data_IF_661923925060
#
_entry.id   IF_661923925060
#
_cell.length_a   1.000
_cell.length_b   1.000
_cell.length_c   1.000
_cell.angle_alpha   90.00
_cell.angle_beta   90.00
_cell.angle_gamma   90.00
#
_symmetry.space_group_name_H-M   'P 1'
#
loop_
_entity.id
_entity.type
_entity.pdbx_description
1 polymer ?
#
# COMPACT_ATOMS: atom_id res chain seq x y z
N UNK A 1 -5.71 9.82 0.56
CA UNK A 1 -4.64 9.72 1.34
C UNK A 1 -4.12 10.13 2.56
N UNK A 2 -3.69 9.90 3.77
CA UNK A 2 -3.45 10.48 4.52
C UNK A 2 -3.26 11.94 4.67
N UNK A 3 -3.09 12.41 5.93
CA UNK A 3 -2.51 13.89 5.50
C UNK A 3 -0.88 13.86 5.29
N UNK A 4 -0.23 14.73 4.30
CA UNK A 4 0.84 14.46 4.09
C UNK A 4 1.37 13.72 3.46
N UNK A 5 0.45 12.40 2.86
CA UNK A 5 1.08 11.47 1.82
C UNK A 5 0.32 11.49 0.60
N UNK A 6 1.49 11.07 -0.13
CA UNK A 6 0.87 11.14 -1.77
C UNK A 6 1.70 9.40 -2.41
N UNK A 7 1.02 9.22 -3.14
CA UNK A 7 1.25 7.85 -4.49
C UNK A 7 2.72 7.97 -3.67
N UNK A 8 3.90 8.16 -3.97
CA UNK A 8 4.95 7.54 -4.00
C UNK A 8 5.21 7.18 -2.50
N UNK A 9 4.19 7.60 -1.27
CA UNK A 9 4.53 6.54 -0.16
C UNK A 9 3.74 5.53 0.08
N UNK A 10 2.99 5.04 -0.75
CA UNK A 10 2.40 3.68 -0.68
C UNK A 10 3.55 2.70 -0.71
N UNK A 11 3.36 1.83 0.13
CA UNK A 11 4.31 0.64 0.20
C UNK A 11 3.93 -0.68 0.18
N UNK A 12 4.39 -1.76 -0.32
CA UNK A 12 3.87 -3.29 0.03
C UNK A 12 4.55 -4.01 0.68
N UNK A 13 4.14 -4.63 1.89
CA UNK A 13 4.84 -5.39 2.66
C UNK A 13 4.32 -6.41 3.43
N UNK A 14 4.95 -7.65 3.51
CA UNK A 14 4.44 -8.62 3.88
C UNK A 14 4.90 -8.83 5.47
N UNK A 15 3.46 -9.66 5.99
CA UNK A 15 3.05 -9.41 7.67
C UNK A 15 4.37 -10.47 8.27
N UNK A 16 5.05 -10.25 9.24
CA UNK A 16 5.44 -11.50 9.83
C UNK A 16 5.12 -12.78 10.68
N UNK A 17 3.89 -11.78 10.97
CA UNK A 17 3.12 -13.13 11.79
C UNK A 17 2.18 -13.70 11.39
N UNK A 18 1.67 -13.23 9.82
CA UNK A 18 0.81 -14.19 9.25
C UNK A 18 1.11 -14.35 7.96
N UNK A 19 1.92 -14.04 7.54
CA UNK A 19 2.90 -14.33 5.96
C UNK A 19 2.40 -13.46 4.81
N UNK A 20 1.09 -12.60 5.25
CA UNK A 20 -0.15 -11.97 4.41
C UNK A 20 0.72 -10.70 3.78
N UNK A 21 0.33 -10.13 2.58
CA UNK A 21 0.85 -9.02 2.28
C UNK A 21 -0.20 -8.23 2.46
N UNK A 22 0.51 -7.11 3.06
CA UNK A 22 -0.33 -5.59 3.44
C UNK A 22 0.01 -4.45 2.05
N UNK A 23 -0.78 -3.69 1.79
CA UNK A 23 -0.69 -2.26 1.55
C UNK A 23 -0.74 -0.87 1.95
N UNK A 24 -0.08 -0.15 2.10
CA UNK A 24 -0.50 1.07 2.75
C UNK A 24 0.56 2.82 2.62
N UNK A 25 0.21 3.48 3.31
CA UNK A 25 1.50 4.98 3.16
C UNK A 25 2.42 4.69 4.35
N UNK A 26 3.57 4.36 3.68
CA UNK A 26 4.53 4.54 4.91
C UNK A 26 4.66 5.66 5.32
N UNK A 27 4.63 6.12 6.67
CA UNK A 27 5.10 6.93 7.25
C UNK A 27 6.62 7.62 7.41
N UNK A 28 6.84 8.47 7.03
CA UNK A 28 8.59 8.86 6.70
C UNK A 28 8.88 9.02 8.36
N UNK A 29 7.85 9.41 9.20
CA UNK A 29 8.50 9.76 11.09
C UNK A 29 8.53 8.74 11.55
N UNK A 30 7.79 7.17 11.23
CA UNK A 30 8.41 6.51 12.51
C UNK A 30 8.21 4.53 11.22
N UNK A 31 8.26 4.79 9.93
CA UNK A 31 8.15 3.81 8.67
C UNK A 31 7.08 3.15 9.08
N UNK A 32 6.06 3.51 10.06
CA UNK A 32 5.21 2.25 9.84
C UNK A 32 3.56 2.61 8.58
N UNK A 33 3.15 1.52 8.61
CA UNK A 33 2.62 1.66 7.34
C UNK A 33 0.77 2.48 8.11
N UNK A 34 0.21 3.30 7.08
CA UNK A 34 -0.92 3.82 7.34
C UNK A 34 -1.89 3.43 6.81
N UNK A 35 -3.04 3.02 6.96
CA UNK A 35 -4.60 2.67 6.41
C UNK A 35 -4.15 1.80 5.39
N UNK A 36 -3.22 0.40 6.48
CA UNK A 36 -2.68 -1.06 5.57
C UNK A 36 -4.23 -1.88 5.12
N UNK A 37 -4.36 -2.52 4.47
CA UNK A 37 -5.33 -3.40 4.39
C UNK A 37 -4.66 -4.77 3.47
N UNK A 38 -4.92 -5.60 3.71
CA UNK A 38 -4.54 -6.87 3.43
C UNK A 38 -4.64 -6.99 1.78
N UNK A 39 -3.59 -7.66 1.05
CA UNK A 39 -3.37 -8.04 -0.22
C UNK A 39 -3.59 -9.20 -0.82
N UNK A 40 -4.33 -10.05 -1.14
CA UNK A 40 -4.76 -11.46 -1.71
C UNK A 40 -3.95 -11.46 -3.23
N UNK A 41 -4.49 -10.56 -4.08
CA UNK A 41 -3.84 -10.62 -5.66
C UNK A 41 -3.33 -9.14 -6.11
N UNK A 42 -2.99 -9.22 -7.47
CA UNK A 42 -2.69 -7.82 -7.89
C UNK A 42 -3.90 -6.71 -7.85
N UNK A 43 -5.13 -7.72 -8.10
CA UNK A 43 -6.74 -6.50 -8.42
C UNK A 43 -6.86 -5.83 -6.63
N UNK A 44 -6.21 -6.73 -5.55
CA UNK A 44 -6.43 -5.56 -4.36
C UNK A 44 -5.58 -4.18 -4.55
N UNK A 45 -3.94 -4.49 -5.07
CA UNK A 45 -3.24 -3.40 -4.97
C UNK A 45 -3.95 -2.41 -6.05
N UNK A 46 -4.29 -2.83 -7.28
CA UNK A 46 -4.91 -2.24 -8.00
C UNK A 46 -6.08 -1.42 -7.12
N UNK A 47 -6.98 -1.89 -6.63
CA UNK A 47 -8.11 -1.39 -6.14
C UNK A 47 -8.13 -0.27 -4.69
N UNK A 48 -6.82 -0.73 -3.72
CA UNK A 48 -6.54 0.07 -3.36
C UNK A 48 -6.06 1.88 -3.76
N UNK A 49 -4.91 1.75 -4.79
CA UNK A 49 -4.56 2.77 -5.81
C UNK A 49 -6.43 3.16 -5.77
N UNK A 50 -7.18 2.92 -6.79
CA UNK A 50 -8.22 3.78 -6.95
C UNK A 50 -8.94 4.10 -6.04
N UNK A 51 -8.46 3.68 -4.64
CA UNK A 51 -9.69 4.12 -3.60
C UNK A 51 -9.28 5.24 -2.99
N UNK A 52 -8.19 5.77 -3.74
CA UNK A 52 -7.31 7.15 -3.53
C UNK A 52 -7.31 7.88 -4.88
N UNK A 53 -7.81 7.43 -5.94
CA UNK A 53 -7.87 8.39 -6.93
C UNK A 53 -6.60 7.98 -7.87
N UNK A 54 -5.49 7.10 -7.55
CA UNK A 54 -4.79 6.79 -7.83
C UNK A 54 -4.94 5.94 -9.20
N UNK A 55 -4.21 6.21 -10.43
CA UNK A 55 -3.93 5.16 -11.35
C UNK A 55 -2.71 3.84 -10.86
N UNK A 56 -2.86 2.72 -10.63
CA UNK A 56 -1.92 1.79 -10.68
C UNK A 56 -1.56 1.35 -12.00
N UNK A 57 0.19 2.04 -12.05
CA UNK A 57 0.72 1.22 -13.21
C UNK A 57 1.92 0.16 -13.10
N UNK A 58 1.77 -0.77 -12.10
CA UNK A 58 2.64 -2.02 -12.01
C UNK A 58 3.62 -2.05 -11.69
N UNK A 59 3.54 -1.11 -10.35
CA UNK A 59 5.04 -0.63 -9.19
C UNK A 59 5.35 -1.94 -8.91
N UNK A 60 4.30 -2.27 -8.85
CA UNK A 60 5.31 -4.00 -7.75
C UNK A 60 4.78 -4.88 -8.51
N UNK A 61 4.72 -4.99 -10.08
CA UNK A 61 4.73 -5.95 -11.00
C UNK A 61 6.20 -6.43 -10.96
N UNK A 62 6.36 -7.52 -11.29
CA UNK A 62 7.58 -7.74 -12.34
C UNK A 62 7.57 -8.93 -13.08
#
# INVERSE_FOLDING_TARGET
PPDGMQESDIALESSICTGEMVIGFRSKTNGRLLNAVAVHNRADIAAFYRSYGFSYTGKFDK
#
